data_IF_061402285887
#
_entry.id   IF_061402285887
#
_cell.length_a   1.000
_cell.length_b   1.000
_cell.length_c   1.000
_cell.angle_alpha   90.00
_cell.angle_beta   90.00
_cell.angle_gamma   90.00
#
_symmetry.space_group_name_H-M   'P 1'
#
loop_
_entity.id
_entity.type
_entity.pdbx_description
1 polymer ?
#
# COMPACT_ATOMS: atom_id res chain seq x y z
N UNK A 1 81.92 -71.81 -14.47
CA UNK A 1 80.47 -71.54 -14.45
C UNK A 1 80.06 -70.28 -13.45
N UNK A 2 80.79 -69.29 -13.31
CA UNK A 2 80.02 -67.91 -12.92
C UNK A 2 80.03 -66.93 -14.02
N UNK A 3 80.94 -67.42 -15.07
CA UNK A 3 80.07 -66.21 -15.99
C UNK A 3 78.86 -67.04 -16.85
N UNK A 4 78.44 -67.64 -16.66
CA UNK A 4 76.96 -68.37 -16.46
C UNK A 4 75.91 -67.77 -15.95
N UNK A 5 76.30 -67.93 -14.94
CA UNK A 5 75.31 -67.24 -13.43
C UNK A 5 75.19 -65.91 -13.90
N UNK A 6 76.57 -64.78 -14.10
CA UNK A 6 76.22 -63.39 -14.29
C UNK A 6 75.26 -63.30 -15.34
N UNK A 7 75.75 -63.78 -16.62
CA UNK A 7 74.06 -63.95 -17.94
C UNK A 7 72.63 -63.95 -17.10
N UNK A 8 72.67 -65.02 -16.31
CA UNK A 8 71.43 -65.21 -16.03
C UNK A 8 71.08 -64.18 -14.75
N UNK A 9 71.63 -63.77 -14.44
CA UNK A 9 71.30 -62.68 -13.25
C UNK A 9 71.00 -61.45 -14.05
N UNK A 10 71.52 -61.16 -15.11
CA UNK A 10 71.57 -60.25 -16.19
C UNK A 10 70.67 -59.89 -16.75
N UNK A 11 69.77 -61.02 -17.40
CA UNK A 11 68.71 -61.58 -17.90
C UNK A 11 67.48 -61.77 -16.99
N UNK A 12 67.66 -61.68 -16.13
CA UNK A 12 66.79 -61.54 -14.66
C UNK A 12 66.08 -60.33 -14.67
N UNK A 13 67.29 -59.26 -14.32
CA UNK A 13 67.42 -58.08 -14.19
C UNK A 13 66.48 -57.04 -15.27
N UNK A 14 67.15 -57.82 -16.51
CA UNK A 14 66.07 -57.01 -17.57
C UNK A 14 64.24 -57.24 -17.80
N UNK A 15 64.34 -58.42 -17.54
CA UNK A 15 63.21 -59.37 -17.49
C UNK A 15 62.52 -58.03 -16.06
N UNK A 16 63.10 -58.08 -15.21
CA UNK A 16 62.54 -57.46 -13.84
C UNK A 16 61.95 -56.29 -14.43
N UNK A 17 62.73 -55.48 -15.18
CA UNK A 17 62.84 -54.11 -15.40
C UNK A 17 61.64 -53.87 -16.28
N UNK A 18 61.43 -54.67 -17.38
CA UNK A 18 60.60 -54.32 -18.41
C UNK A 18 59.10 -54.40 -18.26
N UNK A 19 59.35 -55.59 -17.24
CA UNK A 19 57.77 -55.95 -16.75
C UNK A 19 57.17 -55.04 -15.43
N UNK A 20 58.16 -54.57 -14.93
CA UNK A 20 57.75 -52.88 -14.39
C UNK A 20 57.70 -52.01 -15.32
N UNK A 21 58.43 -51.93 -15.90
CA UNK A 21 58.14 -50.70 -16.95
C UNK A 21 56.83 -50.40 -17.56
N UNK A 22 56.67 -51.67 -18.17
CA UNK A 22 55.00 -52.51 -18.75
C UNK A 22 54.05 -52.03 -17.98
N UNK A 23 54.04 -52.83 -16.09
CA UNK A 23 52.91 -52.59 -15.22
C UNK A 23 52.90 -51.17 -14.98
N UNK A 24 54.06 -49.86 -15.33
CA UNK A 24 54.03 -49.08 -14.62
C UNK A 24 53.36 -47.73 -15.99
N UNK A 25 53.34 -48.25 -17.39
CA UNK A 25 52.66 -47.52 -18.18
C UNK A 25 51.49 -47.94 -18.33
N UNK A 26 50.87 -49.29 -18.02
CA UNK A 26 49.13 -49.33 -17.60
C UNK A 26 48.58 -48.74 -16.47
N UNK A 27 49.25 -48.84 -15.81
CA UNK A 27 48.92 -47.93 -14.29
C UNK A 27 48.56 -46.36 -15.02
N UNK A 28 49.73 -46.26 -15.77
CA UNK A 28 49.53 -44.30 -15.80
C UNK A 28 48.05 -44.52 -16.52
N UNK A 29 48.09 -45.46 -17.75
CA UNK A 29 46.47 -44.84 -18.72
C UNK A 29 45.67 -45.11 -18.00
N UNK A 30 45.20 -45.80 -17.21
CA UNK A 30 44.16 -46.13 -16.03
C UNK A 30 43.97 -44.73 -15.14
N UNK A 31 44.98 -44.00 -14.90
CA UNK A 31 44.42 -43.03 -13.89
C UNK A 31 44.24 -41.81 -15.04
N UNK A 32 44.35 -41.74 -16.29
CA UNK A 32 44.01 -40.56 -17.03
C UNK A 32 42.46 -41.02 -17.31
N UNK A 33 42.42 -42.05 -17.64
CA UNK A 33 40.68 -42.44 -17.67
C UNK A 33 40.16 -42.57 -16.62
N UNK A 34 40.58 -42.71 -15.76
CA UNK A 34 39.99 -41.72 -14.35
C UNK A 34 39.81 -40.33 -14.04
N UNK A 35 40.78 -39.90 -14.45
CA UNK A 35 40.57 -38.31 -14.76
C UNK A 35 39.44 -37.58 -15.60
N UNK A 36 39.39 -38.42 -16.66
CA UNK A 36 38.52 -38.14 -17.82
C UNK A 36 37.37 -38.83 -17.33
N UNK A 37 36.86 -39.82 -16.48
CA UNK A 37 35.56 -40.46 -15.96
C UNK A 37 35.03 -39.27 -15.12
N UNK A 38 35.87 -38.51 -14.32
CA UNK A 38 35.63 -38.04 -13.41
C UNK A 38 35.27 -36.38 -13.68
N UNK A 39 35.83 -35.49 -14.89
CA UNK A 39 34.96 -34.77 -15.37
C UNK A 39 33.85 -35.16 -16.18
N UNK A 40 34.09 -36.53 -16.69
CA UNK A 40 32.26 -36.07 -17.56
C UNK A 40 31.34 -36.38 -16.21
N UNK A 41 31.54 -37.52 -15.40
CA UNK A 41 30.92 -37.39 -14.03
C UNK A 41 30.35 -36.36 -13.53
N UNK A 42 31.02 -35.19 -13.33
CA UNK A 42 30.91 -33.51 -13.41
C UNK A 42 30.27 -32.71 -14.16
N UNK A 43 30.67 -33.05 -15.66
CA UNK A 43 29.59 -32.37 -16.63
C UNK A 43 28.20 -32.71 -16.66
N UNK A 44 27.97 -34.53 -16.57
CA UNK A 44 26.75 -35.17 -16.39
C UNK A 44 25.95 -34.00 -15.28
N UNK A 45 26.45 -34.65 -14.20
CA UNK A 45 26.06 -33.58 -12.80
C UNK A 45 25.73 -32.27 -12.98
N UNK A 46 26.79 -31.24 -13.58
CA UNK A 46 26.21 -29.88 -13.94
C UNK A 46 25.13 -29.59 -14.86
N UNK A 47 25.07 -31.01 -16.09
CA UNK A 47 23.97 -30.30 -16.66
C UNK A 47 22.34 -30.96 -15.97
N UNK A 48 22.53 -32.33 -15.20
CA UNK A 48 21.52 -32.54 -14.64
C UNK A 48 21.11 -31.37 -13.47
N UNK A 49 21.69 -30.63 -13.08
CA UNK A 49 21.66 -29.42 -12.07
C UNK A 49 21.27 -28.41 -12.61
N UNK A 50 21.79 -27.65 -14.34
CA UNK A 50 21.65 -26.62 -15.12
C UNK A 50 19.88 -27.17 -15.65
N UNK A 51 20.09 -28.57 -16.13
CA UNK A 51 18.33 -28.64 -16.31
C UNK A 51 17.21 -28.69 -15.31
N UNK A 52 17.43 -29.36 -13.90
CA UNK A 52 16.63 -28.23 -12.96
C UNK A 52 16.35 -27.26 -12.57
N UNK A 53 17.38 -26.39 -12.44
CA UNK A 53 17.42 -25.04 -12.34
C UNK A 53 16.54 -24.26 -13.73
N UNK A 54 16.43 -24.89 -14.66
CA UNK A 54 16.24 -24.17 -16.00
C UNK A 54 14.36 -24.78 -15.82
N UNK A 55 14.24 -26.06 -15.26
CA UNK A 55 12.97 -26.75 -14.61
C UNK A 55 12.11 -25.70 -14.07
N UNK A 56 12.88 -25.88 -13.31
CA UNK A 56 11.98 -24.42 -11.69
C UNK A 56 11.86 -23.10 -12.49
N UNK A 57 12.80 -22.38 -12.89
CA UNK A 57 12.82 -20.96 -13.75
C UNK A 57 11.94 -21.39 -14.92
N UNK A 58 11.62 -21.79 -15.20
CA UNK A 58 10.33 -22.18 -16.29
C UNK A 58 9.06 -22.37 -15.43
N UNK A 59 8.83 -23.20 -14.44
CA UNK A 59 7.45 -23.14 -13.91
C UNK A 59 7.44 -22.05 -13.24
N UNK A 60 8.40 -20.91 -12.84
CA UNK A 60 8.51 -20.30 -11.71
C UNK A 60 7.94 -18.56 -12.57
N UNK A 61 8.51 -18.60 -14.31
CA UNK A 61 8.29 -17.62 -15.06
C UNK A 61 6.47 -18.33 -15.53
N UNK A 62 6.35 -19.36 -15.44
CA UNK A 62 5.22 -19.20 -15.91
C UNK A 62 3.84 -19.06 -14.56
N UNK A 63 4.29 -19.39 -13.28
CA UNK A 63 3.51 -19.06 -12.10
C UNK A 63 3.30 -17.38 -12.40
N UNK A 64 4.88 -16.31 -12.37
CA UNK A 64 5.00 -14.90 -12.15
C UNK A 64 3.66 -14.67 -13.51
N UNK A 65 3.65 -15.24 -14.77
CA UNK A 65 2.99 -14.89 -15.66
C UNK A 65 1.00 -14.88 -15.15
N UNK A 66 0.99 -16.37 -14.78
CA UNK A 66 -0.73 -16.40 -14.28
C UNK A 66 -0.89 -15.38 -13.22
N UNK A 67 0.54 -15.06 -12.36
CA UNK A 67 -0.51 -14.10 -10.97
C UNK A 67 -0.34 -12.65 -11.99
N UNK A 68 0.25 -12.29 -12.45
CA UNK A 68 0.36 -10.77 -13.50
C UNK A 68 -0.74 -10.73 -14.13
N UNK A 69 -1.37 -12.13 -14.90
CA UNK A 69 -2.48 -11.89 -15.85
C UNK A 69 -3.73 -11.85 -14.82
N UNK A 70 -3.76 -12.22 -13.33
CA UNK A 70 -4.55 -12.51 -12.50
C UNK A 70 -4.43 -10.56 -11.79
N UNK A 71 -3.93 -9.95 -11.64
CA UNK A 71 -3.55 -8.55 -11.00
C UNK A 71 -3.88 -7.52 -12.27
N UNK A 72 -3.55 -8.05 -13.42
CA UNK A 72 -4.00 -7.23 -14.75
C UNK A 72 -6.00 -7.28 -15.14
N UNK A 73 -6.17 -8.62 -14.21
CA UNK A 73 -7.70 -8.88 -14.24
C UNK A 73 -7.91 -7.76 -13.07
N UNK A 74 -7.48 -7.93 -11.84
CA UNK A 74 -7.68 -7.38 -11.01
C UNK A 74 -7.86 -5.57 -11.05
N UNK A 75 -6.92 -4.86 -11.85
CA UNK A 75 -6.85 -3.87 -12.15
C UNK A 75 -7.71 -3.30 -13.15
N UNK A 76 -8.07 -4.11 -13.97
CA UNK A 76 -8.92 -3.72 -14.87
C UNK A 76 -10.48 -3.57 -14.62
N UNK A 77 -10.75 -4.17 -13.28
CA UNK A 77 -12.27 -4.30 -12.78
C UNK A 77 -12.55 -3.01 -11.93
N UNK A 78 -11.27 -2.94 -10.89
CA UNK A 78 -11.19 -1.34 -10.61
C UNK A 78 -11.40 -0.67 -11.47
N UNK A 79 -10.29 -0.41 -11.85
CA UNK A 79 -11.06 0.89 -13.46
C UNK A 79 -11.91 1.42 -13.82
N UNK A 80 -12.58 -0.23 -14.10
CA UNK A 80 -13.83 0.07 -14.33
C UNK A 80 -15.00 0.56 -13.61
N UNK A 81 -15.04 -0.07 -12.71
CA UNK A 81 -15.88 0.36 -11.18
C UNK A 81 -15.35 1.80 -10.81
N UNK A 82 -13.91 2.27 -10.76
CA UNK A 82 -13.55 3.67 -10.61
C UNK A 82 -14.56 4.61 -11.59
N UNK A 83 -14.29 4.36 -13.26
CA UNK A 83 -15.22 5.28 -14.29
C UNK A 83 -16.30 5.05 -13.73
N UNK A 84 -17.62 3.74 -13.43
CA UNK A 84 -18.92 4.01 -13.33
C UNK A 84 -18.84 5.33 -12.02
N UNK A 85 -18.27 4.71 -10.92
CA UNK A 85 -17.82 6.01 -9.85
C UNK A 85 -17.95 7.61 -10.45
N UNK A 86 -17.23 7.82 -11.56
CA UNK A 86 -16.58 9.06 -12.33
C UNK A 86 -17.91 9.55 -12.55
N UNK A 87 -18.55 8.49 -13.42
CA UNK A 87 -19.80 9.10 -14.00
C UNK A 87 -20.97 9.20 -13.49
N UNK A 88 -21.56 8.85 -12.22
CA UNK A 88 -22.16 9.21 -11.34
C UNK A 88 -22.20 10.78 -10.34
N UNK A 89 -20.91 10.66 -10.21
CA UNK A 89 -20.67 12.01 -9.21
C UNK A 89 -20.68 13.23 -10.74
N UNK A 90 -20.32 13.47 -11.94
CA UNK A 90 -20.78 14.13 -12.58
C UNK A 90 -22.08 14.11 -12.83
N UNK A 91 -22.74 13.15 -13.04
CA UNK A 91 -24.33 13.24 -12.97
C UNK A 91 -24.73 13.69 -11.86
N UNK A 92 -24.29 13.70 -10.59
CA UNK A 92 -25.12 14.15 -8.95
C UNK A 92 -24.52 15.90 -9.75
N UNK A 93 -22.98 16.12 -10.07
CA UNK A 93 -22.75 17.86 -10.04
C UNK A 93 -22.96 18.51 -10.57
N UNK A 94 -23.53 17.94 -12.08
CA UNK A 94 -24.77 18.69 -13.11
C UNK A 94 -26.10 18.78 -12.54
N UNK A 95 -26.78 17.46 -11.71
CA UNK A 95 -27.69 18.18 -11.15
C UNK A 95 -27.90 19.60 -10.10
N UNK A 96 -26.71 19.16 -9.15
CA UNK A 96 -25.99 20.00 -8.20
C UNK A 96 -26.04 21.46 -8.74
N UNK A 97 -25.53 21.70 -9.77
CA UNK A 97 -25.16 22.95 -10.56
C UNK A 97 -26.56 23.25 -11.15
N UNK A 98 -27.32 22.71 -11.48
CA UNK A 98 -28.94 23.25 -12.05
C UNK A 98 -29.68 23.67 -10.72
N UNK A 99 -29.82 22.68 -9.59
CA UNK A 99 -30.32 23.67 -8.49
C UNK A 99 -29.80 24.68 -7.86
N UNK A 100 -28.25 24.97 -7.82
CA UNK A 100 -27.70 26.08 -7.86
C UNK A 100 -27.67 27.49 -8.29
N UNK A 101 -27.79 27.18 -9.61
CA UNK A 101 -28.46 28.31 -10.78
C UNK A 101 -29.81 28.57 -10.73
N UNK A 102 -30.86 27.78 -10.14
CA UNK A 102 -31.90 27.91 -9.46
C UNK A 102 -32.08 28.87 -8.35
N UNK A 103 -31.69 28.22 -7.01
CA UNK A 103 -30.98 28.89 -6.48
C UNK A 103 -30.75 30.46 -6.00
N UNK A 104 -29.74 30.73 -7.03
CA UNK A 104 -29.26 32.25 -7.48
C UNK A 104 -30.04 33.03 -7.87
N UNK A 105 -31.21 32.08 -8.94
CA UNK A 105 -32.17 33.22 -9.44
C UNK A 105 -33.06 33.71 -8.49
N UNK A 106 -33.55 32.55 -7.83
CA UNK A 106 -34.94 33.23 -7.13
C UNK A 106 -34.66 33.40 -5.63
N UNK A 107 -33.42 33.72 -5.13
CA UNK A 107 -33.36 34.65 -4.11
C UNK A 107 -32.74 35.87 -4.10
N UNK A 108 -33.30 36.72 -4.01
CA UNK A 108 -33.01 38.65 -4.29
C UNK A 108 -31.92 38.87 -2.76
N UNK A 109 -30.87 38.37 -3.25
CA UNK A 109 -30.23 38.88 -1.81
C UNK A 109 -30.54 39.98 -0.72
N UNK A 110 -30.80 40.94 -1.42
CA UNK A 110 -31.40 42.00 -0.53
C UNK A 110 -32.73 41.27 0.53
N UNK A 111 -33.33 40.58 0.48
CA UNK A 111 -34.51 40.12 0.58
C UNK A 111 -33.96 39.39 2.09
N UNK A 112 -33.01 38.46 1.81
CA UNK A 112 -32.44 37.27 3.01
C UNK A 112 -31.62 38.67 4.15
N UNK A 113 -30.92 39.22 3.58
CA UNK A 113 -30.36 40.55 4.31
C UNK A 113 -31.42 40.94 5.03
N UNK A 114 -32.91 41.29 4.57
CA UNK A 114 -33.98 42.00 5.49
C UNK A 114 -34.20 41.36 6.46
N UNK A 115 -34.61 39.82 6.21
CA UNK A 115 -35.53 38.82 6.48
C UNK A 115 -34.41 38.24 8.22
N UNK A 116 -32.57 38.59 7.68
CA UNK A 116 -32.00 38.34 9.00
C UNK A 116 -32.37 39.27 9.83
N UNK A 117 -32.12 40.49 9.16
CA UNK A 117 -32.35 41.45 10.44
C UNK A 117 -33.37 41.47 10.90
N UNK A 118 -34.72 41.22 11.27
CA UNK A 118 -36.23 41.54 11.04
C UNK A 118 -36.19 39.93 11.92
N UNK A 119 -35.32 39.07 11.98
CA UNK A 119 -35.26 37.95 12.34
C UNK A 119 -34.88 38.42 13.88
N UNK A 120 -33.55 39.09 13.85
CA UNK A 120 -32.90 40.22 14.87
C UNK A 120 -33.63 40.78 15.97
N UNK A 121 -34.46 41.73 15.24
CA UNK A 121 -35.47 42.15 15.99
C UNK A 121 -36.71 41.85 16.65
N UNK A 122 -37.27 40.63 16.28
CA UNK A 122 -37.80 39.51 16.72
C UNK A 122 -37.44 38.74 17.84
N UNK A 123 -36.26 38.57 17.97
CA UNK A 123 -35.48 37.71 18.79
C UNK A 123 -35.51 38.48 20.28
N UNK A 124 -34.95 40.04 19.63
CA UNK A 124 -34.80 40.84 20.81
C UNK A 124 -36.07 41.56 21.41
N UNK A 125 -36.75 41.38 20.66
CA UNK A 125 -37.89 41.86 21.29
C UNK A 125 -39.03 41.39 22.16
N UNK A 126 -38.77 39.33 22.12
CA UNK A 126 -39.04 38.54 22.91
C UNK A 126 -38.11 38.19 24.03
N UNK A 127 -36.75 38.36 24.36
CA UNK A 127 -36.42 38.59 25.39
C UNK A 127 -36.67 39.97 25.73
N UNK A 128 -36.89 41.03 25.13
CA UNK A 128 -36.86 42.18 26.12
C UNK A 128 -38.16 41.75 26.80
N UNK A 129 -39.30 40.92 25.95
CA UNK A 129 -40.43 41.08 26.46
C UNK A 129 -40.39 39.79 28.15
N UNK A 130 -39.63 39.32 27.67
CA UNK A 130 -39.09 38.15 28.87
C UNK A 130 -38.47 38.86 29.96
N UNK A 131 -38.13 40.32 30.32
CA UNK A 131 -37.65 40.84 30.89
C UNK A 131 -36.11 40.68 30.99
N UNK A 132 -35.10 40.44 30.28
CA UNK A 132 -33.85 40.40 30.07
C UNK A 132 -33.46 41.77 30.28
N UNK A 133 -32.35 42.47 30.49
CA UNK A 133 -31.61 43.69 30.44
C UNK A 133 -31.02 43.69 29.06
N UNK A 134 -30.43 45.24 29.12
CA UNK A 134 -30.10 45.73 27.89
C UNK A 134 -28.76 44.82 27.49
N UNK A 135 -27.97 44.56 28.58
CA UNK A 135 -26.79 44.37 28.28
C UNK A 135 -26.63 42.88 27.91
N UNK A 136 -27.72 41.80 28.30
CA UNK A 136 -28.20 40.96 28.07
C UNK A 136 -28.81 40.79 26.96
N UNK A 137 -29.50 41.65 26.31
CA UNK A 137 -29.70 41.52 24.80
C UNK A 137 -28.79 41.81 23.79
N UNK A 138 -27.95 42.83 23.98
CA UNK A 138 -26.57 42.99 23.30
C UNK A 138 -25.56 42.16 23.18
N UNK A 139 -25.41 40.86 24.16
CA UNK A 139 -24.83 39.85 24.23
C UNK A 139 -25.09 39.12 22.99
N UNK A 140 -26.26 38.88 22.88
CA UNK A 140 -26.91 37.71 22.38
C UNK A 140 -27.73 38.46 21.03
N UNK A 141 -27.75 39.36 20.64
CA UNK A 141 -28.52 40.01 19.40
C UNK A 141 -27.09 41.04 18.70
N UNK A 142 -27.26 41.55 17.74
CA UNK A 142 -25.99 42.30 16.68
C UNK A 142 -26.84 43.16 16.46
N UNK A 143 -27.52 43.97 17.53
CA UNK A 143 -28.06 45.45 17.06
C UNK A 143 -27.59 46.62 17.85
N UNK A 144 -27.99 47.97 17.47
CA UNK A 144 -27.68 48.87 18.23
C UNK A 144 -27.93 49.00 19.66
N UNK A 145 -27.14 49.75 20.72
CA UNK A 145 -27.99 49.95 21.92
C UNK A 145 -28.97 51.16 21.93
N UNK A 146 -29.21 51.60 20.86
CA UNK A 146 -30.31 52.89 21.08
C UNK A 146 -31.67 51.83 20.28
N UNK A 147 -31.40 50.96 19.09
CA UNK A 147 -32.60 49.69 18.81
C UNK A 147 -33.07 49.28 19.88
N UNK A 148 -31.96 48.74 20.94
CA UNK A 148 -32.57 47.64 21.70
C UNK A 148 -33.09 48.54 22.85
N UNK A 149 -32.75 49.75 23.50
CA UNK A 149 -33.47 50.50 24.35
C UNK A 149 -35.34 50.78 23.60
N UNK A 150 -34.95 50.88 22.31
CA UNK A 150 -36.70 51.11 21.64
C UNK A 150 -37.66 49.60 21.93
N UNK A 151 -37.09 48.58 21.42
CA UNK A 151 -37.77 47.62 21.67
C UNK A 151 -37.99 47.23 23.00
N UNK A 152 -36.81 47.32 24.06
CA UNK A 152 -37.14 47.33 25.46
C UNK A 152 -38.15 47.68 25.90
N UNK A 153 -38.26 49.64 25.30
CA UNK A 153 -39.42 50.09 25.50
C UNK A 153 -41.13 50.11 25.42
N UNK A 154 -40.85 49.45 23.80
CA UNK A 154 -41.77 49.16 23.28
C UNK A 154 -42.62 47.79 23.34
N UNK A 155 -41.81 47.03 23.54
CA UNK A 155 -42.46 45.43 23.67
C UNK A 155 -42.47 45.33 25.20
N UNK A 156 -41.86 45.64 26.54
CA UNK A 156 -41.84 45.91 27.79
C UNK A 156 -43.40 45.18 28.61
N UNK A 157 -44.55 46.17 28.44
CA UNK A 157 -45.54 45.86 28.55
C UNK A 157 -46.39 44.73 28.17
N UNK A 158 -46.14 45.23 26.53
CA UNK A 158 -47.78 43.93 25.65
C UNK A 158 -46.07 43.95 24.28
N UNK A 159 -45.84 42.61 23.92
CA UNK A 159 -45.71 42.14 23.10
C UNK A 159 -46.45 42.47 21.49
N UNK A 160 -45.64 43.37 20.43
CA UNK A 160 -46.40 44.33 19.85
C UNK A 160 -46.76 43.30 18.83
N UNK A 161 -46.25 42.12 18.55
CA UNK A 161 -46.54 41.05 17.31
C UNK A 161 -47.21 39.47 18.08
N UNK A 162 -48.25 39.42 17.41
CA UNK A 162 -48.65 37.64 17.99
C UNK A 162 -47.99 37.02 17.66
N UNK A 163 -47.26 35.50 18.02
CA UNK A 163 -46.55 34.74 18.01
C UNK A 163 -46.77 34.15 16.64
N UNK A 164 -48.25 33.89 16.55
CA UNK A 164 -48.79 33.05 15.88
C UNK A 164 -48.68 33.58 14.24
N UNK A 165 -48.49 35.04 14.25
CA UNK A 165 -48.87 35.79 12.93
C UNK A 165 -47.59 35.97 12.32
N UNK A 166 -46.22 35.41 12.79
CA UNK A 166 -44.73 35.87 12.13
C UNK A 166 -44.68 34.57 11.37
N UNK A 167 -43.93 34.89 9.90
CA UNK A 167 -43.90 34.02 9.17
C UNK A 167 -43.22 33.24 9.54
N UNK A 168 -43.36 31.62 8.50
CA UNK A 168 -42.60 30.46 9.32
C UNK A 168 -41.08 30.26 9.15
N UNK A 169 -40.25 31.18 8.44
CA UNK A 169 -39.14 31.58 8.74
C UNK A 169 -38.16 32.52 10.03
N UNK A 170 -39.01 33.17 10.58
CA UNK A 170 -39.21 34.18 11.80
C UNK A 170 -39.37 32.72 12.87
N UNK A 171 -40.06 31.74 13.15
CA UNK A 171 -40.65 30.92 14.33
C UNK A 171 -39.29 30.23 15.05
N UNK A 172 -38.78 29.84 13.50
CA UNK A 172 -38.39 28.62 14.22
C UNK A 172 -36.31 29.15 14.63
N UNK A 173 -36.51 30.01 14.81
CA UNK A 173 -34.95 30.64 15.64
C UNK A 173 -34.65 30.25 17.55
N UNK A 174 -36.07 29.29 17.59
CA UNK A 174 -35.92 28.84 19.16
C UNK A 174 -36.43 27.50 19.02
N UNK A 175 -37.11 26.66 18.07
CA UNK A 175 -37.87 25.09 18.20
C UNK A 175 -37.79 24.73 16.60
N UNK A 176 -37.03 24.07 16.60
CA UNK A 176 -37.33 22.34 16.19
C UNK A 176 -38.21 22.65 14.66
N UNK A 177 -37.31 22.42 13.22
CA UNK A 177 -38.14 21.57 12.91
C UNK A 177 -39.52 22.48 11.63
N UNK A 178 -39.34 23.01 10.44
CA UNK A 178 -40.71 22.79 9.61
C UNK A 178 -40.03 22.54 8.19
N UNK A 179 -40.11 21.03 7.77
CA UNK A 179 -41.31 20.70 7.06
C UNK A 179 -42.24 21.75 7.00
N UNK A 180 -41.42 22.18 5.69
CA UNK A 180 -42.21 22.87 4.11
C UNK A 180 -41.61 22.77 3.00
N UNK A 181 -41.51 22.03 2.21
CA UNK A 181 -41.65 22.20 0.64
C UNK A 181 -41.14 20.49 0.41
N UNK A 182 -42.44 20.02 -0.22
CA UNK A 182 -43.00 18.75 -0.80
C UNK A 182 -42.25 17.95 -1.78
N UNK A 183 -41.72 18.90 -2.64
CA UNK A 183 -41.05 18.45 -3.42
C UNK A 183 -39.46 18.57 -3.93
N UNK A 184 -38.98 19.61 -3.65
CA UNK A 184 -37.78 19.92 -3.28
C UNK A 184 -36.76 19.10 -2.37
N UNK A 185 -37.21 18.73 -0.82
CA UNK A 185 -36.80 18.80 -0.25
C UNK A 185 -36.88 16.85 0.09
N UNK A 186 -38.00 16.55 -0.71
CA UNK A 186 -37.67 15.01 -1.64
C UNK A 186 -36.61 14.21 -2.12
N UNK A 187 -36.34 15.36 -2.88
CA UNK A 187 -35.40 15.25 -4.13
C UNK A 187 -33.20 15.38 -2.99
N UNK A 188 -33.70 16.22 -2.15
CA UNK A 188 -32.76 16.65 -1.63
C UNK A 188 -32.04 15.36 -0.54
N UNK A 189 -33.83 14.97 0.28
CA UNK A 189 -33.78 13.70 1.10
C UNK A 189 -33.53 12.25 0.11
N UNK A 190 -33.80 12.07 -1.00
CA UNK A 190 -33.52 11.08 -1.72
C UNK A 190 -31.82 11.37 -2.44
N UNK A 191 -31.22 12.35 -2.48
CA UNK A 191 -29.81 12.95 -2.86
C UNK A 191 -28.93 12.25 -1.60
N UNK A 192 -29.35 13.05 -0.16
CA UNK A 192 -28.98 12.69 1.54
C UNK A 192 -28.74 10.98 1.38
N UNK A 193 -29.86 10.57 0.82
CA UNK A 193 -30.00 9.17 1.11
C UNK A 193 -29.29 8.19 -0.30
N UNK A 194 -29.00 8.80 -0.82
CA UNK A 194 -27.87 8.35 -2.16
C UNK A 194 -26.84 8.51 -1.39
N UNK A 195 -26.43 9.36 -1.18
CA UNK A 195 -25.31 9.53 -0.52
C UNK A 195 -25.00 8.70 0.92
N UNK A 196 -25.55 8.73 1.60
CA UNK A 196 -25.22 8.10 3.07
C UNK A 196 -25.59 6.41 2.75
N UNK A 197 -26.64 5.90 1.51
CA UNK A 197 -26.06 4.49 1.04
C UNK A 197 -24.79 4.16 0.54
N UNK A 198 -24.53 5.18 -0.22
CA UNK A 198 -23.24 4.98 -1.33
C UNK A 198 -22.38 4.58 -0.12
N UNK A 199 -22.18 5.66 1.05
CA UNK A 199 -21.16 5.32 1.82
C UNK A 199 -21.48 4.14 2.70
N UNK A 200 -22.21 3.53 3.00
CA UNK A 200 -22.74 2.40 3.85
C UNK A 200 -22.88 1.28 2.72
N UNK A 201 -22.97 1.28 1.61
CA UNK A 201 -22.22 0.21 0.45
C UNK A 201 -20.80 0.35 0.70
N UNK A 202 -20.28 1.57 0.72
CA UNK A 202 -18.65 1.37 0.92
C UNK A 202 -18.27 1.00 2.41
N UNK A 203 -18.78 0.77 3.65
CA UNK A 203 -18.69 0.27 4.84
C UNK A 203 -19.02 -1.31 4.78
N UNK A 204 -19.74 -1.60 3.89
CA UNK A 204 -20.74 -2.88 4.16
C UNK A 204 -20.23 -4.03 2.94
N UNK A 205 -19.48 -3.37 2.05
CA UNK A 205 -19.07 -4.31 0.84
C UNK A 205 -17.81 -4.92 1.12
N UNK A 206 -17.64 -5.69 1.96
CA UNK A 206 -16.70 -6.88 1.49
C UNK A 206 -15.24 -6.63 1.26
N UNK A 207 -15.05 -5.63 0.66
CA UNK A 207 -13.49 -5.10 0.85
C UNK A 207 -12.39 -4.69 1.51
N UNK A 208 -12.73 -4.37 2.87
CA UNK A 208 -12.52 -4.66 3.76
C UNK A 208 -12.29 -5.94 4.24
N UNK A 209 -13.06 -7.19 4.47
CA UNK A 209 -13.20 -8.66 5.08
C UNK A 209 -12.24 -9.25 4.05
N UNK A 210 -12.19 -9.11 2.60
CA UNK A 210 -11.34 -9.86 1.84
C UNK A 210 -10.32 -9.51 1.41
N UNK A 211 -9.82 -7.90 1.86
CA UNK A 211 -8.22 -7.44 2.16
C UNK A 211 -7.80 -7.35 3.46
N UNK A 212 -8.18 -7.39 4.53
CA UNK A 212 -7.53 -8.14 6.11
C UNK A 212 -7.84 -9.58 6.05
N UNK A 213 -8.72 -10.84 5.42
CA UNK A 213 -8.35 -12.10 5.02
C UNK A 213 -7.31 -12.60 3.93
N UNK A 214 -7.25 -11.71 2.93
CA UNK A 214 -6.07 -12.44 2.02
C UNK A 214 -5.04 -11.69 2.01
N UNK A 215 -4.45 -10.25 3.04
CA UNK A 215 -3.24 -9.92 2.62
C UNK A 215 -2.83 -9.92 4.26
N UNK A 216 -3.39 -10.20 5.24
CA UNK A 216 -2.89 -11.00 6.14
C UNK A 216 -2.41 -12.56 6.20
N UNK A 217 -3.14 -12.86 5.89
CA UNK A 217 -2.71 -14.67 6.34
C UNK A 217 -1.44 -14.85 5.24
N UNK A 218 -1.59 -13.97 4.04
CA UNK A 218 -0.22 -14.52 3.35
C UNK A 218 1.14 -13.16 3.49
N UNK A 219 0.92 -12.19 4.60
CA UNK A 219 2.23 -12.31 4.77
C UNK A 219 2.76 -12.43 6.09
N UNK A 220 1.49 -13.32 7.25
CA UNK A 220 2.16 -14.18 8.52
C UNK A 220 2.85 -15.56 7.71
N UNK A 221 2.41 -16.09 6.74
CA UNK A 221 3.02 -17.25 6.07
C UNK A 221 4.57 -16.48 5.24
N UNK A 222 4.24 -15.68 5.05
CA UNK A 222 5.81 -15.20 4.44
C UNK A 222 6.98 -14.49 5.66
N UNK A 223 6.52 -14.36 6.59
CA UNK A 223 7.28 -13.70 7.90
C UNK A 223 8.09 -15.24 8.61
N UNK A 224 6.80 -16.58 8.53
CA UNK A 224 7.64 -17.71 9.18
C UNK A 224 8.31 -18.11 7.99
N UNK A 225 8.51 -18.14 6.49
CA UNK A 225 9.46 -18.62 5.38
C UNK A 225 10.65 -17.52 5.44
N UNK A 226 10.82 -16.38 5.48
CA UNK A 226 11.33 -15.13 5.75
C UNK A 226 12.35 -15.39 6.92
N UNK A 227 11.95 -15.85 8.10
CA UNK A 227 12.96 -15.94 9.29
C UNK A 227 13.50 -17.78 9.04
N UNK A 228 12.59 -18.53 8.59
CA UNK A 228 13.50 -19.56 7.99
C UNK A 228 14.43 -19.40 7.31
N UNK A 229 14.17 -18.95 5.74
CA UNK A 229 15.37 -18.78 5.11
C UNK A 229 16.32 -17.85 5.18
N UNK A 230 16.34 -16.86 5.80
CA UNK A 230 17.84 -16.02 6.95
C UNK A 230 18.05 -16.89 7.67
N UNK A 231 17.77 -17.45 8.61
CA UNK A 231 18.23 -19.22 9.16
C UNK A 231 19.22 -19.52 8.23
N UNK A 232 18.22 -20.64 7.59
CA UNK A 232 18.83 -21.35 6.65
C UNK A 232 20.16 -21.11 6.09
N UNK A 233 19.93 -19.76 5.26
CA UNK A 233 20.99 -18.80 4.45
C UNK A 233 22.24 -18.85 5.59
N UNK A 234 22.03 -18.24 6.84
CA UNK A 234 23.00 -18.00 7.67
C UNK A 234 23.83 -19.15 8.41
N UNK A 235 22.82 -20.51 7.95
CA UNK A 235 23.69 -22.07 8.88
C UNK A 235 24.30 -22.18 7.37
N UNK A 236 24.01 -21.88 5.74
CA UNK A 236 24.73 -22.40 4.42
C UNK A 236 26.06 -21.28 4.78
N UNK A 237 25.88 -20.10 5.03
CA UNK A 237 27.18 -19.48 5.77
C UNK A 237 28.01 -19.89 6.14
N UNK A 238 27.66 -20.59 7.29
CA UNK A 238 28.33 -21.04 8.34
C UNK A 238 29.34 -22.54 7.55
N UNK A 239 27.98 -23.43 6.81
CA UNK A 239 29.09 -24.52 6.12
C UNK A 239 29.42 -24.42 5.11
N UNK A 240 29.84 -23.52 4.57
CA UNK A 240 30.60 -23.05 3.08
C UNK A 240 32.31 -23.19 4.11
N UNK A 241 32.75 -24.35 3.49
CA UNK A 241 34.33 -24.74 3.61
C UNK A 241 35.11 -23.76 3.89
N UNK A 242 36.09 -22.84 4.71
CA UNK A 242 36.69 -21.67 4.59
C UNK A 242 37.64 -22.16 4.06
N UNK A 243 37.68 -22.41 2.41
CA UNK A 243 38.95 -23.03 1.55
C UNK A 243 39.11 -21.51 0.33
N UNK A 244 38.76 -20.33 0.83
CA UNK A 244 39.05 -19.17 0.24
C UNK A 244 39.55 -18.03 1.13
N UNK A 245 39.44 -17.93 2.65
CA UNK A 245 40.27 -16.85 3.58
C UNK A 245 41.71 -16.93 3.96
N UNK A 246 42.38 -17.41 3.45
CA UNK A 246 44.06 -17.79 4.27
C UNK A 246 45.14 -17.76 3.39
N UNK A 247 45.40 -17.06 1.91
CA UNK A 247 46.46 -17.24 1.13
C UNK A 247 46.54 -15.72 0.37
N UNK A 248 46.97 -14.91 1.36
CA UNK A 248 48.03 -13.85 1.02
C UNK A 248 48.90 -14.34 -0.14
N UNK A 249 49.05 -14.38 -1.36
CA UNK A 249 50.26 -14.54 -2.27
C UNK A 249 50.64 -13.21 -2.09
N UNK A 250 52.00 -13.32 -1.81
CA UNK A 250 53.07 -12.10 -1.71
C UNK A 250 53.30 -12.17 -3.20
N UNK A 251 53.27 -11.21 -3.81
CA UNK A 251 54.24 -11.05 -5.03
C UNK A 251 55.52 -10.77 -4.59
N UNK A 252 56.74 -11.15 -5.59
CA UNK A 252 57.62 -10.81 -5.08
C UNK A 252 58.80 -9.48 -4.95
N UNK A 253 57.80 -8.59 -4.82
CA UNK A 253 57.89 -7.31 -4.85
C UNK A 253 57.28 -6.53 -3.38
N UNK A 254 57.24 -6.97 -2.51
CA UNK A 254 56.62 -6.95 -1.24
C UNK A 254 55.62 -6.07 -1.24
N UNK A 255 54.56 -6.39 -2.20
CA UNK A 255 53.02 -5.14 -2.13
C UNK A 255 52.08 -6.44 -1.89
N UNK A 256 51.32 -6.38 -0.70
CA UNK A 256 50.21 -7.06 -0.41
C UNK A 256 49.11 -6.86 -1.32
N UNK A 257 48.62 -6.96 -2.05
CA UNK A 257 47.46 -6.96 -2.43
C UNK A 257 46.20 -7.80 -1.60
N UNK A 258 45.15 -6.94 -1.35
CA UNK A 258 44.16 -7.71 -0.66
C UNK A 258 43.15 -7.84 -1.56
N UNK A 259 42.25 -8.77 -1.86
CA UNK A 259 41.14 -9.06 -2.61
C UNK A 259 40.19 -8.04 -2.11
N UNK A 260 39.76 -7.25 -2.79
CA UNK A 260 38.21 -6.49 -3.10
C UNK A 260 37.66 -6.19 -1.58
N UNK A 261 37.97 -5.25 -0.76
CA UNK A 261 37.15 -4.13 -0.44
C UNK A 261 36.16 -3.22 -0.68
N UNK A 262 34.92 -4.07 -0.59
CA UNK A 262 33.78 -2.99 -0.98
C UNK A 262 33.87 -1.18 -0.25
N UNK A 263 33.89 -0.38 -0.45
CA UNK A 263 34.36 0.43 0.38
C UNK A 263 32.31 0.96 -0.32
N UNK A 264 31.80 1.39 1.10
CA UNK A 264 30.32 1.68 1.23
C UNK A 264 30.57 3.38 0.80
N UNK A 265 29.88 3.65 -0.06
CA UNK A 265 29.48 5.17 -0.66
C UNK A 265 28.84 5.57 0.52
N UNK A 266 29.40 7.00 1.77
CA UNK A 266 28.19 7.64 2.53
C UNK A 266 28.59 8.70 1.83
N UNK A 267 26.95 9.02 1.13
CA UNK A 267 26.78 10.36 1.00
C UNK A 267 26.57 11.20 2.03
N UNK A 268 27.52 12.37 1.88
CA UNK A 268 27.12 13.27 2.86
C UNK A 268 26.20 14.41 2.39
N UNK A 269 24.84 14.82 3.35
CA UNK A 269 24.03 15.53 3.64
C UNK A 269 24.73 17.01 3.00
#
# INVERSE_FOLDING_TARGET
MNIWLLLLTFFNIVLLAGLSFSLFLRVREKKEDQRLTKGLQLLQNKISILEDLSDKTDHQVRKLIHILDQKTGEVRHVMAASDEQIQQIEAMLNKGLEISKIFHEQIPQGEMQNRQKTNLYVTAAKMAHQGYNMEQILAQVDLTPAEIQMIIKVNKDNLQFAEDQLPTWAQGAGAQSVNNNSTSQSDLNDFAQALTNQNSMFAGSKLNTTITETAFDSVKQDMTTQSTLTTEFKKSIQQMPQTFTDNTTTTPDGKVVRPFEFKRIIKSN
#
